data_IF_634868559250
#
_entry.id   IF_634868559250
#
_cell.length_a   1.000
_cell.length_b   1.000
_cell.length_c   1.000
_cell.angle_alpha   90.00
_cell.angle_beta   90.00
_cell.angle_gamma   90.00
#
_symmetry.space_group_name_H-M   'P 1'
#
loop_
_entity.id
_entity.type
_entity.pdbx_description
1 polymer ?
#
# COMPACT_ATOMS: atom_id res chain seq x y z
N UNK A 1 24.75 -14.88 3.34
CA UNK A 1 23.85 -14.39 2.51
C UNK A 1 24.54 -13.07 2.10
N UNK A 2 24.34 -12.51 0.32
CA UNK A 2 24.49 -10.75 0.90
C UNK A 2 23.45 -9.61 1.37
N UNK A 3 23.93 -9.19 1.49
CA UNK A 3 23.24 -7.78 2.25
C UNK A 3 22.01 -7.56 1.15
N UNK A 4 21.53 -7.49 0.17
CA UNK A 4 20.63 -7.23 -0.57
C UNK A 4 19.69 -8.50 -0.82
N UNK A 5 20.53 -9.44 -0.04
CA UNK A 5 19.40 -10.71 0.42
C UNK A 5 18.59 -10.66 1.15
N UNK A 6 19.28 -10.42 2.33
CA UNK A 6 18.74 -10.28 3.59
C UNK A 6 17.90 -8.65 3.71
N UNK A 7 17.98 -7.93 2.33
CA UNK A 7 16.83 -6.71 2.77
C UNK A 7 15.52 -7.58 2.09
N UNK A 8 15.56 -8.01 1.03
CA UNK A 8 14.99 -8.92 0.34
C UNK A 8 13.71 -9.96 1.10
N UNK A 9 14.78 -10.77 1.73
CA UNK A 9 14.42 -11.84 3.32
C UNK A 9 13.33 -10.74 4.20
N UNK A 10 14.35 -9.17 4.59
CA UNK A 10 13.17 -8.74 5.57
C UNK A 10 12.04 -7.90 5.08
N UNK A 11 11.98 -7.77 3.73
CA UNK A 11 10.61 -7.07 3.33
C UNK A 11 9.56 -8.15 3.15
N UNK A 12 9.87 -9.34 2.80
CA UNK A 12 8.80 -10.30 2.80
C UNK A 12 8.64 -10.79 4.74
N UNK A 13 9.62 -10.58 5.69
CA UNK A 13 9.42 -10.96 7.09
C UNK A 13 8.04 -10.23 7.16
N UNK A 14 8.53 -8.69 6.76
CA UNK A 14 7.87 -7.68 7.29
C UNK A 14 5.94 -7.72 6.69
N UNK A 15 5.80 -8.61 5.46
CA UNK A 15 4.81 -8.79 5.01
C UNK A 15 4.12 -10.75 5.31
N UNK A 16 4.73 -11.15 6.33
CA UNK A 16 4.59 -12.49 6.31
C UNK A 16 3.60 -13.09 6.90
N UNK A 17 2.79 -12.55 7.66
CA UNK A 17 1.46 -12.55 7.84
C UNK A 17 0.30 -12.31 6.88
N UNK A 18 0.41 -11.13 5.84
CA UNK A 18 -0.57 -10.60 5.04
C UNK A 18 -0.50 -12.03 4.33
N UNK A 19 1.13 -12.53 3.56
CA UNK A 19 1.17 -13.81 2.84
C UNK A 19 0.32 -15.05 3.23
N UNK A 20 0.55 -15.12 4.46
CA UNK A 20 0.46 -16.38 5.09
C UNK A 20 -1.85 -16.22 4.91
N UNK A 21 -2.31 -14.99 5.51
CA UNK A 21 -3.25 -14.98 4.94
C UNK A 21 -4.09 -15.18 3.94
N UNK A 22 -3.34 -14.51 2.94
CA UNK A 22 -3.43 -14.72 1.34
C UNK A 22 -4.04 -16.22 1.03
N UNK A 23 -2.78 -16.80 1.39
CA UNK A 23 -2.68 -18.43 1.52
C UNK A 23 -3.82 -19.29 2.04
N UNK A 24 -3.91 -18.97 3.24
CA UNK A 24 -4.92 -19.63 3.87
C UNK A 24 -6.60 -19.49 3.55
N UNK A 25 -7.18 -18.28 2.98
CA UNK A 25 -8.05 -17.97 1.98
C UNK A 25 -8.15 -17.93 0.62
N UNK A 26 -6.88 -18.37 0.08
CA UNK A 26 -6.99 -19.18 -1.38
C UNK A 26 -7.58 -20.99 -0.66
N UNK A 27 -6.58 -21.54 0.03
CA UNK A 27 -7.27 -22.83 0.35
C UNK A 27 -8.59 -22.84 0.91
N UNK A 28 -8.44 -22.34 1.76
CA UNK A 28 -10.49 -22.06 2.28
C UNK A 28 -11.46 -22.11 1.35
N UNK A 29 -11.41 -21.17 0.56
CA UNK A 29 -12.61 -20.91 -0.97
C UNK A 29 -12.25 -22.24 -1.59
N UNK A 30 -11.04 -22.80 -1.92
CA UNK A 30 -10.92 -24.18 -2.36
C UNK A 30 -11.88 -25.12 -2.02
N UNK A 31 -11.87 -25.09 -0.58
CA UNK A 31 -12.67 -25.84 0.08
C UNK A 31 -14.25 -26.03 -0.20
N UNK A 32 -14.38 -24.26 0.61
CA UNK A 32 -15.62 -24.23 0.58
C UNK A 32 -16.56 -24.10 -0.50
N UNK A 33 -15.82 -23.69 -1.74
CA UNK A 33 -16.05 -24.32 -2.91
C UNK A 33 -16.50 -25.44 -3.03
N UNK A 34 -15.78 -25.99 -2.84
CA UNK A 34 -16.12 -28.14 -3.26
C UNK A 34 -17.68 -28.21 -2.00
N UNK A 35 -16.80 -27.92 -0.96
CA UNK A 35 -18.13 -27.94 0.39
C UNK A 35 -20.05 -27.27 0.07
N UNK A 36 -19.75 -26.26 -0.97
CA UNK A 36 -21.20 -25.94 -0.67
C UNK A 36 -21.60 -26.06 -2.51
N UNK A 37 -21.19 -26.81 -3.26
CA UNK A 37 -21.17 -27.21 -4.19
C UNK A 37 -22.87 -28.42 -4.93
N UNK A 38 -23.40 -27.36 -5.26
CA UNK A 38 -24.92 -27.72 -5.89
C UNK A 38 -26.11 -27.67 -4.39
N UNK A 39 -25.71 -26.92 -3.24
CA UNK A 39 -26.45 -26.57 -2.11
C UNK A 39 -26.84 -25.20 -2.62
N UNK A 40 -25.87 -23.99 -2.69
CA UNK A 40 -26.10 -22.97 -2.72
C UNK A 40 -25.54 -21.84 -3.95
N UNK A 41 -25.75 -20.89 -4.20
CA UNK A 41 -25.14 -20.00 -5.45
C UNK A 41 -25.11 -18.71 -4.92
N UNK A 42 -24.10 -18.20 -4.61
CA UNK A 42 -23.59 -16.56 -4.60
C UNK A 42 -23.33 -16.44 -6.37
N UNK A 43 -23.97 -14.79 -6.61
CA UNK A 43 -24.40 -14.29 -7.28
C UNK A 43 -22.92 -13.62 -7.65
N UNK A 44 -22.20 -13.46 -8.59
CA UNK A 44 -20.54 -13.06 -9.56
C UNK A 44 -21.25 -11.55 -9.23
N UNK A 45 -19.81 -11.06 -8.54
CA UNK A 45 -19.31 -9.82 -7.99
C UNK A 45 -19.50 -8.71 -9.40
N UNK A 46 -19.46 -9.17 -10.58
CA UNK A 46 -19.83 -8.22 -11.69
C UNK A 46 -21.13 -8.37 -12.12
N UNK A 47 -22.12 -9.26 -11.85
CA UNK A 47 -22.94 -9.46 -12.32
C UNK A 47 -23.51 -8.14 -11.16
N UNK A 48 -23.65 -8.58 -9.76
CA UNK A 48 -24.46 -7.47 -8.45
C UNK A 48 -23.87 -6.17 -9.14
N UNK A 49 -22.29 -5.98 -9.16
CA UNK A 49 -22.37 -4.46 -9.78
C UNK A 49 -22.66 -3.78 -10.79
N UNK A 50 -22.58 -4.59 -12.00
CA UNK A 50 -23.63 -4.07 -13.20
C UNK A 50 -24.90 -3.66 -12.83
N UNK A 51 -25.60 -4.30 -11.63
CA UNK A 51 -26.75 -4.25 -11.62
C UNK A 51 -27.49 -2.44 -10.44
N UNK A 52 -25.70 -2.42 -9.78
CA UNK A 52 -26.44 -1.64 -8.35
C UNK A 52 -25.30 -0.16 -8.76
N UNK A 53 -24.20 -0.55 -9.76
CA UNK A 53 -23.83 0.63 -10.33
C UNK A 53 -24.76 1.99 -11.01
N UNK A 54 -25.21 1.28 -11.93
CA UNK A 54 -26.09 3.26 -12.40
C UNK A 54 -27.02 3.65 -11.19
N UNK A 55 -27.54 3.07 -10.19
CA UNK A 55 -28.31 3.32 -9.36
C UNK A 55 -27.59 3.51 -8.44
N UNK A 56 -26.39 3.81 -7.57
CA UNK A 56 -25.55 3.99 -6.94
C UNK A 56 -24.86 5.42 -7.48
N UNK A 57 -24.24 5.74 -8.89
CA UNK A 57 -23.97 6.79 -9.33
C UNK A 57 -24.91 7.84 -9.18
N UNK A 58 -26.21 7.96 -9.50
CA UNK A 58 -27.61 8.67 -9.33
C UNK A 58 -27.31 9.08 -8.09
N UNK A 59 -27.39 8.25 -6.84
CA UNK A 59 -27.67 8.64 -5.36
C UNK A 59 -26.58 9.29 -5.07
N UNK A 60 -25.19 9.02 -5.78
CA UNK A 60 -23.83 9.83 -5.36
C UNK A 60 -24.07 10.86 -5.90
N UNK A 61 -24.20 11.43 -7.38
CA UNK A 61 -24.49 12.83 -7.29
C UNK A 61 -25.93 13.55 -7.25
N UNK A 62 -26.93 12.76 -6.65
CA UNK A 62 -27.92 13.60 -5.82
C UNK A 62 -27.28 13.95 -4.64
N UNK A 63 -26.64 12.72 -3.95
CA UNK A 63 -26.35 13.51 -2.91
C UNK A 63 -25.11 14.58 -2.32
N UNK A 64 -24.62 14.50 -3.45
CA UNK A 64 -23.27 15.29 -3.78
C UNK A 64 -23.35 16.60 -3.97
N UNK A 65 -24.12 16.63 -4.99
CA UNK A 65 -24.83 17.73 -5.95
C UNK A 65 -23.44 18.13 -7.10
N UNK A 66 -22.62 16.84 -7.71
CA UNK A 66 -21.96 17.43 -8.07
C UNK A 66 -21.73 15.69 -9.48
N UNK A 67 -21.63 15.71 -10.42
CA UNK A 67 -21.67 14.77 -11.34
C UNK A 67 -20.57 13.51 -10.98
N UNK A 68 -20.93 12.45 -11.19
CA UNK A 68 -19.46 11.36 -11.01
C UNK A 68 -19.19 11.59 -12.41
N UNK A 69 -17.87 11.13 -12.93
CA UNK A 69 -17.74 10.77 -14.05
C UNK A 69 -18.07 9.56 -15.18
N UNK A 70 -18.48 10.31 -15.99
CA UNK A 70 -19.14 9.29 -17.22
C UNK A 70 -18.31 8.27 -17.61
N UNK A 71 -16.85 8.39 -17.80
CA UNK A 71 -16.34 7.03 -18.36
C UNK A 71 -15.33 5.62 -17.44
N UNK A 72 -16.08 5.85 -16.21
CA UNK A 72 -15.66 5.38 -15.35
C UNK A 72 -15.85 3.89 -15.61
N UNK A 73 -14.68 3.07 -15.43
CA UNK A 73 -14.37 1.68 -15.79
C UNK A 73 -14.77 1.14 -14.51
N UNK A 74 -14.97 -0.47 -14.19
CA UNK A 74 -14.69 -1.45 -13.52
C UNK A 74 -14.08 -2.45 -14.17
N UNK A 75 -13.29 -2.41 -13.30
CA UNK A 75 -12.46 -3.74 -12.74
C UNK A 75 -12.35 -4.93 -11.76
N UNK A 76 -11.80 -5.99 -12.30
CA UNK A 76 -12.55 -6.97 -10.86
C UNK A 76 -10.94 -7.55 -10.60
N UNK A 77 -10.20 -7.02 -10.63
CA UNK A 77 -8.67 -7.76 -10.73
C UNK A 77 -8.71 -8.92 -9.28
N UNK A 78 -8.01 -9.99 -9.16
CA UNK A 78 -7.50 -10.81 -8.85
C UNK A 78 -6.21 -10.35 -7.61
N UNK A 79 -5.98 -11.03 -6.98
CA UNK A 79 -4.95 -10.71 -6.15
C UNK A 79 -3.61 -10.34 -6.64
N UNK A 80 -2.78 -10.72 -7.68
CA UNK A 80 -1.51 -10.77 -8.53
C UNK A 80 -1.62 -9.29 -8.74
N UNK A 81 -3.07 -8.96 -9.75
CA UNK A 81 -3.35 -7.90 -10.51
C UNK A 81 -3.92 -6.88 -9.07
N UNK A 82 -4.33 -6.92 -8.40
CA UNK A 82 -3.85 -6.24 -6.95
C UNK A 82 -3.08 -5.54 -6.42
N UNK A 83 -1.97 -6.36 -6.37
CA UNK A 83 -0.83 -5.95 -5.93
C UNK A 83 -0.03 -5.10 -7.12
N UNK A 84 -0.32 -5.06 -8.06
CA UNK A 84 0.49 -4.21 -9.16
C UNK A 84 -0.32 -3.38 -9.37
N UNK A 85 -1.63 -2.67 -9.34
CA UNK A 85 -2.20 -1.88 -9.41
C UNK A 85 -1.75 -0.65 -8.13
N UNK A 86 -1.88 -1.48 -6.94
CA UNK A 86 -1.35 -0.41 -5.79
C UNK A 86 0.34 0.62 -6.23
N UNK A 87 0.71 -0.34 -6.88
CA UNK A 87 2.29 0.53 -7.70
C UNK A 87 1.99 1.61 -8.21
N UNK A 88 1.16 1.54 -8.95
CA UNK A 88 0.42 2.50 -9.79
C UNK A 88 -0.02 3.65 -8.58
N UNK A 89 -0.57 3.59 -7.35
CA UNK A 89 -0.86 4.24 -6.65
C UNK A 89 -0.18 4.78 -5.75
N UNK A 90 1.20 4.22 -5.84
CA UNK A 90 2.56 5.62 -5.25
C UNK A 90 2.73 6.54 -5.55
N UNK A 91 2.02 6.68 -6.81
CA UNK A 91 2.55 7.76 -7.92
C UNK A 91 3.90 8.12 -7.91
N UNK A 92 4.42 7.46 -8.32
CA UNK A 92 6.40 7.45 -8.80
C UNK A 92 5.74 8.64 -10.02
N UNK A 93 7.43 8.89 -10.12
CA UNK A 93 7.35 10.10 -11.22
C UNK A 93 7.92 9.22 -12.58
N UNK A 94 8.08 9.98 -13.52
CA UNK A 94 8.60 9.13 -14.84
C UNK A 94 9.76 8.31 -14.98
N UNK A 95 10.66 9.12 -13.37
CA UNK A 95 12.02 8.19 -13.68
C UNK A 95 11.97 6.93 -12.86
N UNK A 96 10.99 6.77 -11.81
CA UNK A 96 10.74 5.91 -10.82
C UNK A 96 9.81 4.69 -11.10
N UNK A 97 9.09 5.70 -11.99
CA UNK A 97 7.64 4.42 -11.99
C UNK A 97 7.94 3.15 -12.90
N UNK A 98 8.73 2.66 -13.52
CA UNK A 98 9.54 1.21 -14.40
C UNK A 98 10.31 0.58 -13.26
N UNK A 99 11.04 1.42 -11.83
CA UNK A 99 11.50 0.81 -10.76
C UNK A 99 9.95 0.04 -10.00
N UNK A 100 9.48 1.07 -9.72
CA UNK A 100 8.10 1.18 -8.86
C UNK A 100 7.54 -0.31 -9.32
N UNK A 101 6.74 -0.22 -10.80
CA UNK A 101 6.05 -1.28 -11.10
C UNK A 101 6.70 -2.42 -11.39
N UNK A 102 8.28 -2.76 -11.25
CA UNK A 102 8.98 -3.88 -11.26
C UNK A 102 8.87 -4.47 -9.89
N UNK A 103 9.04 -3.53 -8.65
CA UNK A 103 9.11 -3.82 -7.64
C UNK A 103 7.95 -4.47 -7.22
N UNK A 104 6.48 -4.19 -6.70
CA UNK A 104 5.44 -4.31 -7.10
C UNK A 104 5.28 -5.78 -7.87
N UNK A 105 6.09 -5.84 -8.66
CA UNK A 105 5.54 -7.04 -9.74
C UNK A 105 6.44 -8.52 -8.98
N UNK A 106 7.46 -7.91 -8.46
CA UNK A 106 8.48 -9.01 -7.73
C UNK A 106 7.73 -9.40 -6.25
N UNK A 107 7.09 -8.34 -5.79
CA UNK A 107 6.44 -8.87 -4.28
C UNK A 107 5.53 -9.28 -5.06
N UNK A 108 4.44 -9.17 -5.73
CA UNK A 108 3.50 -9.85 -6.51
C UNK A 108 3.66 -11.48 -6.10
N UNK A 109 5.13 -11.79 -6.97
CA UNK A 109 4.96 -13.12 -7.25
C UNK A 109 6.07 -13.43 -6.23
N UNK A 110 5.89 -12.99 -4.94
CA UNK A 110 7.13 -13.36 -3.78
C UNK A 110 8.95 -13.92 -4.74
N UNK A 111 8.88 -13.15 -5.33
CA UNK A 111 10.18 -12.95 -6.26
C UNK A 111 11.53 -12.42 -5.28
N UNK A 112 12.12 -13.31 -4.29
CA UNK A 112 12.92 -12.51 -3.63
C UNK A 112 14.75 -11.75 -4.19
N UNK A 113 14.93 -13.14 -5.58
CA UNK A 113 15.73 -13.01 -6.43
C UNK A 113 15.41 -11.58 -7.35
N UNK A 114 14.59 -11.26 -7.77
CA UNK A 114 14.13 -10.11 -8.36
C UNK A 114 14.24 -8.95 -7.26
N UNK A 115 13.66 -8.59 -6.30
CA UNK A 115 13.97 -8.05 -4.59
C UNK A 115 15.49 -7.77 -4.85
N UNK A 116 16.37 -8.22 -4.31
CA UNK A 116 17.66 -8.12 -4.51
C UNK A 116 18.42 -7.65 -5.90
N UNK A 117 18.13 -8.12 -6.88
CA UNK A 117 18.29 -7.45 -7.81
C UNK A 117 17.78 -5.81 -8.30
N UNK A 118 16.32 -5.55 -7.81
CA UNK A 118 16.21 -3.71 -7.92
C UNK A 118 16.89 -3.05 -6.41
N UNK A 119 17.32 -3.96 -5.29
CA UNK A 119 17.47 -2.96 -4.59
C UNK A 119 19.27 -3.02 -4.85
N UNK A 120 20.20 -3.75 -5.26
CA UNK A 120 20.85 -3.47 -6.27
C UNK A 120 21.58 -2.69 -7.20
N UNK A 121 20.61 -2.54 -7.98
CA UNK A 121 20.05 -1.77 -9.37
C UNK A 121 20.14 -0.32 -9.00
N UNK A 122 18.90 0.19 -7.75
CA UNK A 122 18.65 1.33 -7.34
C UNK A 122 18.63 1.08 -5.77
N UNK A 123 19.83 1.72 -4.74
CA UNK A 123 18.95 1.00 -3.34
C UNK A 123 18.36 2.67 -2.95
N UNK A 124 18.50 3.58 -3.40
CA UNK A 124 17.35 4.87 -2.87
C UNK A 124 16.62 4.41 -3.10
N UNK A 125 16.09 4.18 -4.47
CA UNK A 125 14.55 4.02 -4.99
C UNK A 125 13.77 2.63 -3.74
N UNK A 126 14.55 2.34 -3.85
CA UNK A 126 14.35 0.58 -3.13
C UNK A 126 13.86 1.20 -1.56
N UNK A 127 14.69 1.62 -0.85
CA UNK A 127 14.46 2.43 0.41
C UNK A 127 13.39 2.92 0.17
N UNK A 128 12.97 3.82 -0.51
CA UNK A 128 12.12 4.55 -0.43
C UNK A 128 10.62 3.68 -0.82
N UNK A 129 10.40 2.98 -2.02
CA UNK A 129 9.55 2.27 -2.46
C UNK A 129 9.05 1.09 -2.04
N UNK A 130 10.14 0.39 -1.12
CA UNK A 130 9.74 -0.79 -0.27
C UNK A 130 8.57 -0.55 0.73
N UNK A 131 8.92 0.74 1.34
CA UNK A 131 7.75 0.82 2.58
C UNK A 131 6.27 1.33 1.92
N UNK A 132 6.61 1.71 0.69
CA UNK A 132 4.75 1.72 0.01
C UNK A 132 4.63 -0.10 -0.58
N UNK A 133 5.57 -0.65 -0.52
CA UNK A 133 5.10 -2.07 -0.49
C UNK A 133 4.59 -2.67 0.85
N UNK A 134 5.12 -2.33 1.67
CA UNK A 134 5.13 -3.18 2.74
C UNK A 134 3.64 -2.27 3.36
N UNK A 135 3.17 -0.79 3.58
CA UNK A 135 2.03 -0.67 3.68
C UNK A 135 0.42 -0.82 2.27
N UNK A 136 1.16 -0.71 1.76
CA UNK A 136 -0.47 -1.50 0.79
C UNK A 136 -0.37 -2.64 0.75
N UNK A 137 0.47 -3.22 0.73
CA UNK A 137 -0.07 -5.10 0.71
C UNK A 137 -0.27 -5.94 1.65
N UNK A 138 0.11 -5.21 3.36
CA UNK A 138 -0.31 -5.59 4.15
C UNK A 138 -1.75 -5.05 4.89
N UNK A 139 -2.34 -4.62 3.84
CA UNK A 139 -3.54 -4.40 3.84
C UNK A 139 -4.68 -5.16 2.50
N UNK A 140 -4.13 -6.11 1.73
CA UNK A 140 -4.84 -5.84 0.59
C UNK A 140 -5.85 -6.85 0.99
N UNK A 141 -5.84 -7.93 1.95
CA UNK A 141 -6.91 -9.05 2.12
C UNK A 141 -8.19 -8.24 3.03
N UNK A 142 -7.67 -7.00 3.40
CA UNK A 142 -8.99 -5.84 4.06
C UNK A 142 -9.29 -5.13 3.48
N UNK A 143 -8.76 -4.79 1.99
CA UNK A 143 -9.18 -4.17 1.10
C UNK A 143 -10.13 -4.06 0.21
N UNK A 144 -11.65 -3.73 0.18
CA UNK A 144 -12.39 -3.88 -0.60
C UNK A 144 -12.58 -3.53 -2.13
N UNK A 145 -12.59 -2.01 -1.79
CA UNK A 145 -12.10 -1.14 -3.88
C UNK A 145 -11.01 -0.69 -3.49
N UNK A 146 -10.69 -0.33 -4.44
CA UNK A 146 -10.20 0.95 -4.73
C UNK A 146 -10.33 1.78 -6.07
N UNK A 147 -9.84 3.11 -6.23
CA UNK A 147 -9.93 4.03 -7.30
C UNK A 147 -8.91 4.83 -7.63
N UNK A 148 -8.81 4.94 -9.38
CA UNK A 148 -7.26 5.20 -9.61
C UNK A 148 -7.56 5.69 -11.18
N UNK A 149 -7.50 6.73 -11.66
CA UNK A 149 -7.52 7.08 -13.17
C UNK A 149 -8.86 6.99 -13.53
N UNK A 150 -10.26 7.13 -13.34
CA UNK A 150 -11.04 6.75 -13.90
C UNK A 150 -11.50 5.08 -13.57
N UNK A 151 -10.45 4.42 -12.97
CA UNK A 151 -10.99 3.28 -12.77
C UNK A 151 -11.57 2.67 -11.64
N UNK A 152 -12.51 2.28 -11.26
CA UNK A 152 -12.66 1.33 -9.84
C UNK A 152 -12.61 0.05 -10.09
N UNK A 153 -11.63 -0.32 -8.85
CA UNK A 153 -11.07 -1.60 -8.86
C UNK A 153 -11.94 -2.29 -7.74
N UNK A 154 -12.78 -3.37 -7.94
CA UNK A 154 -13.14 -4.36 -6.75
C UNK A 154 -12.27 -5.35 -6.53
N UNK A 155 -12.11 -5.48 -4.97
CA UNK A 155 -11.66 -6.77 -4.84
C UNK A 155 -12.14 -7.79 -5.03
N UNK A 156 -11.84 -8.57 -6.41
CA UNK A 156 -12.62 -9.80 -6.56
C UNK A 156 -11.69 -11.20 -5.96
N UNK A 157 -11.02 -10.86 -5.11
CA UNK A 157 -10.19 -11.82 -4.39
C UNK A 157 -11.01 -12.10 -3.09
N UNK A 158 -11.42 -10.80 -2.39
CA UNK A 158 -11.57 -11.17 -1.23
C UNK A 158 -13.43 -10.92 -1.05
N UNK A 159 -13.73 -10.25 -2.47
CA UNK A 159 -14.94 -9.92 -2.46
C UNK A 159 -15.99 -11.17 -2.85
N UNK A 160 -15.08 -12.03 -3.68
CA UNK A 160 -16.27 -13.22 -4.06
C UNK A 160 -15.42 -14.39 -3.43
N UNK A 161 -14.47 -14.60 -2.50
CA UNK A 161 -14.03 -15.61 -1.46
C UNK A 161 -14.52 -15.61 -0.02
N UNK A 162 -14.59 -15.00 0.53
CA UNK A 162 -15.02 -14.46 1.84
C UNK A 162 -16.62 -14.46 2.08
N UNK A 163 -17.19 -14.16 1.56
CA UNK A 163 -18.99 -15.16 1.26
C UNK A 163 -19.05 -16.47 1.49
N UNK A 164 -18.14 -17.06 0.55
CA UNK A 164 -18.37 -18.83 0.17
C UNK A 164 -17.69 -18.84 1.73
N UNK A 165 -16.67 -18.45 2.32
CA UNK A 165 -15.52 -19.17 2.91
C UNK A 165 -16.63 -18.70 4.56
N UNK A 166 -17.30 -18.08 4.60
CA UNK A 166 -17.66 -17.89 6.03
C UNK A 166 -18.95 -18.62 6.50
N UNK A 167 -19.88 -18.92 5.39
CA UNK A 167 -20.80 -19.62 4.96
C UNK A 167 -20.67 -21.61 5.31
N UNK A 168 -19.29 -21.67 4.72
CA UNK A 168 -19.10 -23.20 4.54
C UNK A 168 -18.08 -23.21 5.90
N UNK A 169 -17.77 -22.10 6.78
CA UNK A 169 -17.34 -22.25 8.26
C UNK A 169 -18.51 -22.06 9.42
N UNK A 170 -19.38 -22.25 8.86
CA UNK A 170 -20.95 -22.01 9.62
C UNK A 170 -21.09 -23.47 9.80
N UNK A 171 -20.68 -24.29 8.70
CA UNK A 171 -21.59 -25.70 8.53
C UNK A 171 -22.68 -25.82 8.52
N UNK A 172 -23.36 -27.46 8.55
CA UNK A 172 -24.38 -27.59 7.36
C UNK A 172 -25.64 -27.07 8.21
N UNK A 173 -27.11 -27.23 8.21
CA UNK A 173 -27.27 -26.80 6.92
C UNK A 173 -27.15 -25.45 5.95
N UNK A 174 -26.41 -25.35 5.23
CA UNK A 174 -26.05 -24.02 4.72
C UNK A 174 -27.40 -23.17 4.14
N UNK A 175 -28.56 -23.68 3.39
CA UNK A 175 -29.61 -23.07 2.92
C UNK A 175 -30.11 -22.03 3.90
N UNK A 176 -30.24 -22.61 5.29
CA UNK A 176 -30.91 -21.65 6.10
C UNK A 176 -30.01 -21.02 6.68
N UNK A 177 -29.06 -20.72 6.20
CA UNK A 177 -28.21 -19.42 6.70
C UNK A 177 -27.35 -18.69 5.40
N UNK A 178 -27.73 -19.18 4.31
CA UNK A 178 -27.34 -18.46 3.33
C UNK A 178 -28.03 -16.89 3.08
N UNK A 179 -29.13 -16.57 3.22
CA UNK A 179 -29.71 -15.59 3.23
C UNK A 179 -29.11 -14.49 3.87
N UNK A 180 -28.70 -14.64 5.13
CA UNK A 180 -28.48 -13.75 6.18
C UNK A 180 -26.40 -13.85 5.48
N UNK A 181 -26.06 -14.55 5.26
CA UNK A 181 -24.23 -14.19 4.30
C UNK A 181 -24.48 -13.67 3.48
N UNK A 182 -25.58 -14.29 2.41
CA UNK A 182 -25.66 -13.18 0.98
C UNK A 182 -26.09 -11.93 1.10
N UNK A 183 -26.89 -11.53 2.18
CA UNK A 183 -27.32 -10.27 2.34
C UNK A 183 -25.74 -9.11 2.64
N UNK A 184 -24.89 -9.84 3.44
CA UNK A 184 -24.29 -9.21 4.33
C UNK A 184 -23.02 -9.12 2.83
N UNK A 185 -22.55 -10.19 1.85
CA UNK A 185 -22.36 -9.78 0.76
C UNK A 185 -22.47 -8.74 0.35
N UNK A 186 -24.12 -8.98 -0.70
CA UNK A 186 -24.75 -7.91 -1.19
C UNK A 186 -24.45 -6.07 -0.45
N UNK A 187 -24.19 -5.97 0.54
CA UNK A 187 -24.22 -5.24 1.64
C UNK A 187 -22.60 -4.61 1.26
N UNK A 188 -21.64 -5.74 1.74
CA UNK A 188 -20.10 -5.02 1.18
C UNK A 188 -19.86 -4.92 -0.18
N UNK A 189 -20.57 -5.48 -1.18
CA UNK A 189 -20.54 -4.38 -2.66
C UNK A 189 -21.09 -3.41 -2.48
N UNK A 190 -22.34 -3.47 -2.08
CA UNK A 190 -22.78 -1.77 -1.97
C UNK A 190 -22.06 -0.67 -1.88
N UNK A 191 -21.66 -0.75 -0.41
CA UNK A 191 -20.67 -0.17 0.36
C UNK A 191 -19.48 0.39 -0.54
N UNK A 192 -19.02 -0.84 -0.89
CA UNK A 192 -17.55 -0.34 -1.76
C UNK A 192 -18.18 0.39 -2.89
N UNK A 193 -18.90 -0.24 -4.02
CA UNK A 193 -19.11 0.84 -5.01
C UNK A 193 -19.67 2.30 -4.91
N UNK A 194 -20.51 2.48 -3.38
CA UNK A 194 -20.58 3.51 -3.02
C UNK A 194 -19.20 4.45 -2.65
N UNK A 195 -18.75 3.74 -1.93
CA UNK A 195 -17.40 4.37 -1.41
C UNK A 195 -16.36 4.66 -2.42
N UNK A 196 -15.77 4.16 -3.95
CA UNK A 196 -15.46 4.46 -4.30
C UNK A 196 -15.94 5.48 -5.92
N UNK A 197 -17.16 5.11 -5.92
CA UNK A 197 -18.26 6.67 -6.60
C UNK A 197 -18.01 7.92 -5.95
N UNK A 198 -18.24 8.19 -4.40
CA UNK A 198 -17.71 9.05 -4.16
C UNK A 198 -15.86 9.72 -4.29
N UNK A 199 -15.14 8.73 -4.19
CA UNK A 199 -14.09 8.64 -4.31
C UNK A 199 -13.19 9.24 -5.94
N UNK A 200 -14.34 8.59 -6.83
CA UNK A 200 -14.43 8.99 -8.27
C UNK A 200 -15.13 10.59 -8.65
N UNK A 201 -15.60 11.21 -7.73
CA UNK A 201 -16.57 12.77 -7.56
C UNK A 201 -15.14 13.86 -7.41
N UNK A 202 -13.92 13.16 -6.92
CA UNK A 202 -13.55 13.75 -6.20
C UNK A 202 -11.79 14.50 -7.18
N UNK A 203 -11.78 14.16 -8.06
CA UNK A 203 -11.11 14.74 -8.74
C UNK A 203 -9.92 15.77 -8.95
N UNK A 204 -10.28 16.54 -8.64
CA UNK A 204 -9.55 17.62 -8.23
C UNK A 204 -8.94 17.41 -6.40
N UNK A 205 -9.34 16.97 -5.90
CA UNK A 205 -8.47 16.20 -4.73
C UNK A 205 -7.03 15.24 -5.09
N UNK A 206 -7.96 14.19 -6.07
CA UNK A 206 -6.97 13.33 -6.05
C UNK A 206 -5.66 13.98 -7.44
N UNK A 207 -6.08 14.99 -7.51
CA UNK A 207 -5.01 15.13 -8.34
C UNK A 207 -4.13 16.21 -7.69
N UNK A 208 -4.26 17.16 -6.88
CA UNK A 208 -3.74 17.73 -5.61
C UNK A 208 -2.73 16.34 -4.83
N UNK A 209 -3.19 15.71 -4.46
CA UNK A 209 -3.19 14.45 -4.00
C UNK A 209 -1.97 13.95 -4.58
N UNK A 210 -2.09 13.40 -5.98
CA UNK A 210 -1.09 12.73 -6.81
C UNK A 210 0.08 13.80 -6.98
N UNK A 211 -0.25 15.04 -6.96
CA UNK A 211 1.07 15.79 -7.24
C UNK A 211 2.38 15.99 -6.13
N UNK A 212 1.11 16.10 -4.45
CA UNK A 212 1.90 15.99 -3.70
C UNK A 212 2.55 14.54 -3.05
N UNK A 213 2.08 13.82 -3.24
CA UNK A 213 2.98 12.65 -3.37
C UNK A 213 3.91 12.08 -4.67
N UNK A 214 3.73 12.83 -5.76
CA UNK A 214 5.22 12.34 -6.74
C UNK A 214 6.03 13.29 -5.81
N UNK A 215 5.61 14.53 -5.32
CA UNK A 215 7.16 15.24 -4.72
C UNK A 215 7.59 14.71 -3.55
N UNK A 216 6.58 14.40 -2.45
CA UNK A 216 6.94 13.77 -1.40
C UNK A 216 8.05 12.43 -1.97
N UNK A 217 7.65 11.55 -2.95
CA UNK A 217 8.66 10.45 -3.52
C UNK A 217 10.09 10.75 -4.09
N UNK A 218 10.10 12.03 -4.53
CA UNK A 218 11.53 12.78 -5.24
C UNK A 218 12.40 13.27 -4.04
N UNK A 219 11.43 13.79 -2.85
CA UNK A 219 12.12 14.31 -1.56
C UNK A 219 12.83 12.96 -0.87
N UNK A 220 11.89 11.95 -0.75
CA UNK A 220 12.24 10.77 -0.11
C UNK A 220 13.51 10.10 -0.63
N UNK A 221 13.90 10.00 -2.23
CA UNK A 221 14.68 9.80 -2.41
C UNK A 221 16.23 10.24 -3.36
N UNK A 222 15.75 11.73 -2.59
CA UNK A 222 16.56 12.66 -2.45
C UNK A 222 17.50 12.13 -0.98
N UNK A 223 16.67 12.46 0.13
CA UNK A 223 17.19 12.11 1.59
C UNK A 223 17.91 10.81 1.47
N UNK A 224 16.92 9.66 0.62
CA UNK A 224 17.95 8.21 0.77
C UNK A 224 19.24 8.48 -0.15
N UNK A 225 19.47 9.32 -0.88
CA UNK A 225 20.89 9.49 -2.03
C UNK A 225 21.83 10.25 -0.56
N UNK A 226 21.16 11.05 -0.03
CA UNK A 226 22.47 11.77 0.97
C UNK A 226 22.91 11.34 1.65
N UNK A 227 21.93 10.60 2.87
CA UNK A 227 22.35 9.42 3.55
C UNK A 227 22.77 8.02 3.03
N UNK A 228 23.05 7.84 1.53
CA UNK A 228 23.59 6.70 1.29
C UNK A 228 25.13 7.15 1.07
N UNK A 229 25.41 8.47 0.58
CA UNK A 229 26.81 9.18 0.93
C UNK A 229 27.31 9.50 1.63
N UNK A 230 27.37 9.04 3.02
CA UNK A 230 27.41 9.66 4.13
C UNK A 230 28.95 8.61 4.48
N UNK A 231 30.31 9.07 4.97
CA UNK A 231 31.17 8.50 4.84
C UNK A 231 30.70 7.21 6.03
N UNK A 232 31.45 6.05 6.79
CA UNK A 232 31.13 5.46 7.86
C UNK A 232 31.59 5.89 9.27
N UNK A 233 32.75 7.01 9.51
CA UNK A 233 32.26 7.40 10.37
C UNK A 233 31.48 8.27 11.13
N UNK A 234 30.13 9.04 9.91
CA UNK A 234 29.47 10.01 10.11
C UNK A 234 28.60 9.23 10.24
N UNK A 235 28.20 7.89 9.74
CA UNK A 235 26.86 7.24 10.31
C UNK A 235 27.20 6.41 11.51
N UNK A 236 27.93 5.94 11.65
CA UNK A 236 28.40 5.33 13.10
C UNK A 236 28.34 6.32 14.19
N UNK A 237 28.88 7.45 14.12
CA UNK A 237 28.52 8.66 14.94
C UNK A 237 26.93 8.84 15.65
N UNK A 238 26.46 9.10 14.22
CA UNK A 238 24.77 9.17 14.04
C UNK A 238 23.96 7.74 14.49
N UNK A 239 24.48 6.81 14.06
CA UNK A 239 23.43 6.01 14.71
C UNK A 239 23.74 5.48 15.87
N UNK A 240 24.93 5.99 16.62
CA UNK A 240 25.02 5.83 17.93
C UNK A 240 24.54 6.83 18.64
N UNK A 241 24.63 8.25 18.27
CA UNK A 241 24.01 9.65 19.14
C UNK A 241 22.23 9.20 19.01
N UNK A 242 21.75 8.71 17.99
CA UNK A 242 20.27 8.53 17.66
C UNK A 242 19.74 7.20 18.34
N UNK A 243 20.87 6.65 18.92
CA UNK A 243 20.85 5.39 19.72
C UNK A 243 19.70 4.07 19.08
N UNK A 244 20.58 4.10 17.86
CA UNK A 244 19.47 3.23 16.58
C UNK A 244 20.15 1.85 17.08
N UNK A 245 19.72 0.60 16.43
CA UNK A 245 19.83 -0.62 16.79
C UNK A 245 21.39 -0.72 16.03
N UNK A 246 21.88 -1.75 16.60
CA UNK A 246 23.13 -2.18 16.68
C UNK A 246 23.48 -2.99 15.29
N UNK A 247 24.18 -2.43 13.84
CA UNK A 247 24.40 -3.30 12.91
C UNK A 247 25.82 -3.99 12.94
N UNK A 248 25.79 -5.40 12.61
CA UNK A 248 27.65 -5.92 12.40
C UNK A 248 28.09 -4.92 11.31
N UNK A 249 29.44 -4.78 11.04
CA UNK A 249 30.10 -4.01 10.11
C UNK A 249 30.13 -4.40 8.57
N UNK A 250 29.83 -5.73 8.60
CA UNK A 250 29.65 -6.24 7.37
C UNK A 250 28.36 -5.86 6.40
N UNK A 251 27.66 -5.08 7.42
CA UNK A 251 26.16 -4.77 6.57
C UNK A 251 26.38 -3.26 6.57
N UNK A 252 26.86 -2.66 5.49
CA UNK A 252 27.06 -1.12 5.63
C UNK A 252 25.77 -0.29 4.87
N UNK A 253 24.86 -0.85 4.09
CA UNK A 253 23.45 -0.89 4.08
C UNK A 253 22.23 -0.34 4.22
N UNK A 254 22.63 -1.66 5.77
CA UNK A 254 21.39 -1.60 6.71
C UNK A 254 21.93 -0.54 7.96
N UNK A 255 22.66 -0.62 8.03
CA UNK A 255 23.57 1.17 9.07
C UNK A 255 22.87 2.01 8.39
N UNK A 256 23.00 2.41 6.78
CA UNK A 256 22.72 3.63 6.43
C UNK A 256 20.87 3.45 6.13
N UNK A 257 20.81 2.14 5.94
CA UNK A 257 19.00 2.34 6.09
C UNK A 257 18.42 2.61 6.92
N UNK A 258 19.10 2.34 8.26
CA UNK A 258 18.66 2.48 9.17
C UNK A 258 18.47 4.08 10.29
N UNK A 259 19.39 4.98 9.19
CA UNK A 259 19.80 5.61 9.30
C UNK A 259 18.54 7.11 8.74
N UNK A 260 18.80 6.27 7.56
CA UNK A 260 17.37 6.99 6.56
C UNK A 260 15.74 6.35 7.37
N UNK A 261 15.51 5.86 7.63
CA UNK A 261 14.14 5.44 7.97
C UNK A 261 13.89 6.72 9.54
N UNK A 262 15.19 6.86 10.55
CA UNK A 262 14.83 7.30 11.45
C UNK A 262 14.94 8.47 11.28
N UNK A 263 15.46 9.70 10.37
CA UNK A 263 15.48 10.32 9.75
C UNK A 263 14.54 10.83 8.60
N UNK A 264 13.89 9.86 8.22
CA UNK A 264 12.67 10.27 7.37
C UNK A 264 11.70 11.05 7.82
N UNK A 265 11.05 12.22 6.90
CA UNK A 265 9.98 13.27 7.61
C UNK A 265 9.02 12.73 8.11
N UNK A 266 8.64 11.24 7.06
CA UNK A 266 6.96 10.73 7.92
C UNK A 266 7.67 10.30 9.09
N UNK A 267 8.57 9.50 9.59
CA UNK A 267 8.80 9.36 10.98
C UNK A 267 9.14 10.48 11.93
N UNK A 268 9.62 11.15 11.36
CA UNK A 268 9.94 12.35 12.39
C UNK A 268 8.76 13.48 13.15
N UNK A 269 7.73 13.67 11.38
CA UNK A 269 6.43 14.27 12.14
C UNK A 269 5.82 13.39 13.52
N UNK A 270 5.43 12.24 12.73
CA UNK A 270 4.91 10.59 13.90
C UNK A 270 5.49 10.76 14.96
N UNK A 271 6.51 10.71 15.37
CA UNK A 271 7.10 11.17 16.61
C UNK A 271 7.03 12.20 17.31
N UNK A 272 7.30 13.29 16.42
CA UNK A 272 7.58 14.02 17.26
C UNK A 272 6.21 15.51 17.35
N UNK A 273 5.56 15.04 16.37
CA UNK A 273 4.23 16.12 15.95
C UNK A 273 2.96 15.33 16.22
N UNK A 274 2.70 15.03 17.42
CA UNK A 274 0.71 14.52 17.55
C UNK A 274 0.15 14.83 16.44
N UNK A 275 -0.70 14.13 16.40
CA UNK A 275 -1.72 13.83 15.30
C UNK A 275 -2.90 15.35 15.50
N UNK A 276 -2.46 16.15 16.71
CA UNK A 276 -3.29 17.31 16.82
C UNK A 276 -2.62 18.45 16.38
N UNK A 277 -1.18 18.77 15.82
CA UNK A 277 -0.66 19.72 15.72
C UNK A 277 -0.25 19.71 13.73
N UNK A 278 -1.30 19.99 13.17
CA UNK A 278 -1.23 20.75 11.80
C UNK A 278 -0.80 21.72 11.28
N UNK A 279 -0.14 22.58 12.33
CA UNK A 279 -0.27 24.15 11.66
C UNK A 279 1.66 23.97 11.97
N UNK A 280 2.40 23.63 11.85
CA UNK A 280 4.05 23.48 11.70
C UNK A 280 4.61 23.96 10.69
N UNK A 281 4.61 25.17 10.40
CA UNK A 281 5.47 26.12 9.88
C UNK A 281 7.10 26.48 10.38
N UNK A 282 7.32 25.63 10.73
CA UNK A 282 8.58 25.82 11.83
C UNK A 282 9.41 24.27 12.24
N UNK A 283 10.47 23.91 11.66
CA UNK A 283 11.10 22.49 11.78
C UNK A 283 12.56 23.08 12.52
N UNK A 284 12.54 22.52 13.90
CA UNK A 284 14.27 22.04 14.42
C UNK A 284 14.71 21.35 13.57
N UNK A 285 15.87 21.16 14.00
CA UNK A 285 16.75 19.86 13.41
C UNK A 285 17.80 19.74 15.19
N UNK A 286 18.01 18.77 15.56
CA UNK A 286 19.04 19.05 16.60
C UNK A 286 20.55 19.03 15.82
N UNK A 287 20.90 20.21 16.70
CA UNK A 287 22.35 20.93 16.22
C UNK A 287 23.13 20.16 15.71
N UNK A 288 23.34 18.39 16.26
CA UNK A 288 24.69 17.68 16.06
C UNK A 288 23.92 16.79 15.20
N UNK A 289 23.13 16.65 14.67
CA UNK A 289 22.57 15.97 13.19
C UNK A 289 22.59 17.17 12.31
N UNK A 290 22.38 18.13 12.53
CA UNK A 290 22.73 19.42 11.46
C UNK A 290 23.51 19.59 11.15
N UNK A 291 24.54 19.74 11.59
CA UNK A 291 26.26 19.61 11.23
C UNK A 291 26.74 18.47 10.64
N UNK A 292 25.90 17.26 10.66
CA UNK A 292 26.45 15.94 10.32
C UNK A 292 25.50 15.53 8.77
N UNK A 293 24.65 16.46 8.73
CA UNK A 293 23.67 16.16 7.73
C UNK A 293 23.26 17.98 7.45
N UNK A 294 23.57 18.92 6.56
CA UNK A 294 23.26 20.34 6.77
C UNK A 294 22.00 20.17 5.70
N UNK A 295 21.73 19.63 5.16
CA UNK A 295 20.92 19.71 3.93
C UNK A 295 19.75 19.28 4.23
N UNK A 296 19.77 18.56 5.81
CA UNK A 296 18.29 17.67 6.25
C UNK A 296 17.44 19.31 6.92
N UNK A 297 17.35 19.95 7.05
CA UNK A 297 16.15 21.05 7.59
C UNK A 297 15.98 21.92 6.20
N UNK A 298 16.72 21.76 5.06
CA UNK A 298 15.95 22.34 3.89
C UNK A 298 15.19 20.39 3.29
N UNK A 299 15.15 19.37 3.51
CA UNK A 299 14.36 18.90 2.96
C UNK A 299 13.08 18.84 3.48
N UNK A 300 13.29 18.50 5.27
CA UNK A 300 11.90 18.93 5.78
C UNK A 300 10.95 19.86 5.80
N UNK A 301 11.76 21.14 5.49
CA UNK A 301 10.64 21.98 5.63
C UNK A 301 10.08 22.44 3.46
N UNK A 302 10.72 21.11 2.73
CA UNK A 302 10.27 21.17 1.38
C UNK A 302 9.02 20.30 1.38
N UNK A 303 9.29 19.08 2.32
CA UNK A 303 8.53 18.42 2.79
C UNK A 303 7.19 18.91 3.01
N UNK A 304 6.83 19.90 3.77
CA UNK A 304 5.93 20.14 5.11
C UNK A 304 5.23 21.07 3.90
N UNK A 305 5.61 21.18 2.93
CA UNK A 305 5.17 22.70 1.61
C UNK A 305 4.10 22.13 0.68
#
# INVERSE_FOLDING_TARGET
MGEYEEFAEALFGQLSVEIDEEKEITQLAIKAKEGLADKVQFKELEDITREIFPVFKDKVEDFLGVKVPDDIQLKFPELEELKKMKGDKVFADKEAKKYVTELFHAVAKEDLKKIAELMQQDTPKYLVYSTYAIQYISKITTTYGDYLDSVIYLNKFILSKYPQIILYKQGEPYESRFENVNSGYLGAVKMTVLEELIHSAQENLQQVNKNAAMEVNKINEELANIILSLDTETVNKLSEYCQLQTVPDNFPFAKKANLFFFLNPDHFLIEQIGPDVMTFTHVEIDPKIEESIPQLLGIYKRWLV
#
